data_IF_505646670435
#
_entry.id   IF_505646670435
#
_cell.length_a   1.000
_cell.length_b   1.000
_cell.length_c   1.000
_cell.angle_alpha   90.00
_cell.angle_beta   90.00
_cell.angle_gamma   90.00
#
_symmetry.space_group_name_H-M   'P 1'
#
loop_
_entity.id
_entity.type
_entity.pdbx_description
1 polymer ?
#
# COMPACT_ATOMS: atom_id res chain seq x y z
N UNK A 1 -15.39 -9.90 -32.05
CA UNK A 1 -14.47 -9.73 -33.18
C UNK A 1 -13.50 -10.09 -32.00
N UNK A 2 -12.38 -10.44 -32.53
CA UNK A 2 -10.77 -10.48 -31.36
C UNK A 2 -10.31 -9.51 -32.10
N UNK A 3 -9.76 -8.59 -30.95
CA UNK A 3 -8.28 -7.65 -32.08
C UNK A 3 -6.86 -7.80 -31.07
N UNK A 4 -6.03 -7.87 -31.93
CA UNK A 4 -4.81 -8.70 -31.69
C UNK A 4 -3.76 -7.08 -32.37
N UNK A 5 -3.01 -7.20 -30.81
CA UNK A 5 -1.25 -6.09 -31.09
C UNK A 5 -0.08 -6.92 -31.44
N UNK A 6 0.32 -6.22 -31.99
CA UNK A 6 1.46 -6.81 -32.15
C UNK A 6 2.57 -6.09 -30.87
N UNK A 7 3.36 -6.60 -30.70
CA UNK A 7 4.35 -6.21 -29.50
C UNK A 7 5.38 -4.92 -29.96
N UNK A 8 5.24 -4.76 -31.12
CA UNK A 8 5.51 -3.67 -31.95
C UNK A 8 4.77 -2.65 -31.58
N UNK A 9 4.08 -2.58 -31.62
CA UNK A 9 2.37 -1.78 -31.37
C UNK A 9 2.47 -1.27 -30.28
N UNK A 10 2.70 -1.85 -29.54
CA UNK A 10 2.33 -1.15 -27.81
C UNK A 10 3.77 -0.70 -27.35
N UNK A 11 2.80 0.47 -26.76
CA UNK A 11 4.42 1.54 -26.03
C UNK A 11 4.88 0.99 -25.09
N UNK A 12 6.19 0.89 -24.89
CA UNK A 12 7.25 0.83 -23.73
C UNK A 12 6.85 1.59 -22.59
N UNK A 13 6.60 1.46 -21.23
CA UNK A 13 6.28 2.45 -20.35
C UNK A 13 7.29 2.04 -18.62
N UNK A 14 8.26 2.53 -18.54
CA UNK A 14 8.72 2.39 -17.57
C UNK A 14 7.61 2.18 -16.20
N UNK A 15 8.32 1.21 -15.30
CA UNK A 15 7.26 0.27 -14.37
C UNK A 15 7.59 1.92 -12.84
N UNK A 16 6.77 2.25 -12.45
CA UNK A 16 7.00 2.92 -11.10
C UNK A 16 7.15 2.37 -10.15
N UNK A 17 7.81 2.15 -9.38
CA UNK A 17 7.92 1.24 -7.82
C UNK A 17 7.83 2.01 -6.65
N UNK A 18 6.92 1.26 -5.53
CA UNK A 18 6.64 1.65 -4.52
C UNK A 18 8.23 1.11 -3.48
N UNK A 19 8.19 -0.29 -3.94
CA UNK A 19 9.38 -1.22 -3.37
C UNK A 19 9.80 -1.38 -4.41
N UNK A 20 11.34 -0.79 -5.25
CA UNK A 20 11.63 -1.72 -6.33
C UNK A 20 12.88 -3.28 -5.40
N UNK A 21 12.20 -4.54 -6.34
CA UNK A 21 11.35 -4.69 -7.55
C UNK A 21 10.58 -5.82 -7.14
N UNK A 22 9.79 -5.76 -5.69
CA UNK A 22 8.94 -6.10 -5.26
C UNK A 22 7.80 -5.77 -5.14
N UNK A 23 7.28 -4.37 -4.90
CA UNK A 23 5.82 -3.85 -5.31
C UNK A 23 5.87 -2.50 -6.21
N UNK A 24 5.34 -2.80 -7.49
CA UNK A 24 4.96 -1.96 -8.29
C UNK A 24 3.61 -0.82 -8.00
N UNK A 25 3.72 0.19 -8.17
CA UNK A 25 2.63 1.48 -8.19
C UNK A 25 1.39 0.85 -8.99
N UNK A 26 0.21 1.26 -9.28
CA UNK A 26 -0.75 0.45 -10.29
C UNK A 26 -1.21 -0.70 -10.27
N UNK A 27 -0.44 -1.76 -9.71
CA UNK A 27 -1.00 -3.04 -9.62
C UNK A 27 -1.14 -3.97 -8.42
N UNK A 28 -1.72 -4.82 -8.36
CA UNK A 28 -1.74 -5.86 -7.18
C UNK A 28 -0.56 -6.96 -6.53
N UNK A 29 0.11 -6.64 -5.89
CA UNK A 29 0.94 -7.27 -5.14
C UNK A 29 0.39 -8.13 -4.12
N UNK A 30 0.47 -9.24 -3.79
CA UNK A 30 0.28 -10.55 -3.46
C UNK A 30 1.59 -10.76 -2.60
N UNK A 31 1.60 -10.83 -0.94
CA UNK A 31 2.12 -11.08 -0.04
C UNK A 31 2.12 -12.28 0.70
N UNK A 32 2.65 -13.87 0.79
CA UNK A 32 2.60 -14.86 1.50
C UNK A 32 3.56 -15.28 2.03
N UNK A 33 3.44 -16.04 3.73
CA UNK A 33 4.40 -16.34 4.28
C UNK A 33 3.35 -17.51 5.45
N UNK A 34 4.14 -18.09 5.99
CA UNK A 34 3.51 -19.15 7.04
C UNK A 34 2.97 -17.77 8.03
N UNK A 35 1.76 -18.55 9.12
CA UNK A 35 1.20 -17.32 10.23
C UNK A 35 2.43 -16.76 10.73
N UNK A 36 2.07 -15.74 11.73
CA UNK A 36 2.54 -15.07 12.20
C UNK A 36 2.73 -13.42 12.11
N UNK A 37 2.87 -12.69 12.82
CA UNK A 37 2.93 -11.14 12.93
C UNK A 37 4.04 -10.32 11.68
N UNK A 38 4.75 -11.10 11.45
CA UNK A 38 5.86 -10.51 10.51
C UNK A 38 5.47 -9.94 9.01
N UNK A 39 4.31 -10.23 8.52
CA UNK A 39 3.68 -10.00 7.28
C UNK A 39 2.99 -8.65 7.49
N UNK A 40 2.22 -8.49 8.68
CA UNK A 40 1.35 -7.14 8.96
C UNK A 40 2.40 -6.40 9.27
N UNK A 41 3.48 -6.74 10.47
CA UNK A 41 4.73 -5.29 10.34
C UNK A 41 5.48 -5.11 9.38
N UNK A 42 5.47 -5.66 8.11
CA UNK A 42 6.54 -5.38 7.55
C UNK A 42 5.57 -4.56 6.45
N UNK A 43 4.10 -4.77 6.42
CA UNK A 43 3.29 -4.09 5.31
C UNK A 43 3.12 -2.74 6.58
N UNK A 44 3.06 -2.75 7.51
CA UNK A 44 2.33 -1.29 8.60
C UNK A 44 4.37 -0.61 8.70
N UNK A 45 5.20 -1.35 8.78
CA UNK A 45 6.70 -0.24 8.34
C UNK A 45 6.60 0.32 7.23
N UNK A 46 6.25 -0.30 5.80
CA UNK A 46 6.10 0.28 4.38
C UNK A 46 4.88 1.64 4.07
N UNK A 47 3.75 1.52 5.44
CA UNK A 47 2.55 2.13 5.40
C UNK A 47 3.12 3.54 6.04
N UNK A 48 3.94 3.26 6.87
CA UNK A 48 4.61 4.25 8.12
C UNK A 48 5.31 4.89 7.62
N UNK A 49 6.26 4.30 6.53
CA UNK A 49 7.40 4.92 5.72
C UNK A 49 6.22 6.05 4.73
N UNK A 50 5.67 5.82 4.12
CA UNK A 50 5.01 6.31 2.73
C UNK A 50 3.75 7.62 3.73
N UNK A 51 3.53 7.34 4.69
CA UNK A 51 3.25 8.93 5.71
C UNK A 51 3.64 9.51 5.94
N UNK A 52 5.41 9.23 5.61
CA UNK A 52 6.38 10.39 5.66
C UNK A 52 7.08 10.77 4.53
N UNK A 53 6.19 10.14 3.40
CA UNK A 53 7.07 10.59 1.92
C UNK A 53 8.13 9.98 1.86
N UNK A 54 8.34 8.99 2.82
CA UNK A 54 9.84 7.59 2.75
C UNK A 54 9.54 6.44 1.80
N UNK A 55 9.86 6.24 0.40
CA UNK A 55 9.88 5.02 0.46
C UNK A 55 11.17 4.01 0.42
N UNK A 56 10.29 2.74 0.56
CA UNK A 56 11.37 1.52 0.92
C UNK A 56 12.84 1.86 -0.04
N UNK A 57 14.24 1.45 0.76
CA UNK A 57 14.94 1.50 -0.49
C UNK A 57 14.91 0.50 -1.65
N UNK A 58 15.54 0.76 -2.49
CA UNK A 58 15.44 -0.11 -3.63
C UNK A 58 16.41 -1.15 -3.75
N UNK A 59 16.31 -2.32 -4.30
CA UNK A 59 17.16 -3.40 -4.57
C UNK A 59 17.83 -3.45 -5.96
N UNK A 60 18.92 -3.17 -6.23
CA UNK A 60 19.49 -2.94 -7.07
C UNK A 60 20.62 -3.63 -7.69
N UNK A 61 21.34 -4.96 -8.62
CA UNK A 61 22.05 -5.65 -8.17
C UNK A 61 22.81 -6.25 -7.22
N UNK A 62 21.96 -6.40 -6.30
CA UNK A 62 21.99 -7.03 -5.03
C UNK A 62 22.35 -6.13 -4.18
N UNK A 63 22.59 -4.59 -4.32
CA UNK A 63 22.59 -3.58 -3.34
C UNK A 63 21.41 -2.43 -3.18
N UNK A 64 21.31 -2.52 -1.70
CA UNK A 64 20.49 -1.48 -1.67
C UNK A 64 20.46 0.06 -1.78
N UNK A 65 19.62 0.75 -2.47
CA UNK A 65 19.73 2.14 -3.20
C UNK A 65 18.94 2.80 -2.48
N UNK A 66 18.77 3.83 -1.98
CA UNK A 66 17.86 4.72 -1.67
C UNK A 66 17.15 5.62 -2.60
N UNK A 67 16.02 5.28 -2.48
CA UNK A 67 14.27 5.84 -3.15
C UNK A 67 14.43 6.75 -3.67
N UNK A 68 13.86 7.93 -4.14
CA UNK A 68 13.59 9.17 -3.90
C UNK A 68 12.10 9.22 -3.26
N UNK A 69 12.59 10.64 -2.35
CA UNK A 69 11.16 11.25 -1.64
C UNK A 69 9.73 11.35 -2.53
N UNK A 70 8.47 10.93 -1.96
CA UNK A 70 7.23 11.51 -2.66
C UNK A 70 6.44 12.08 -1.80
N UNK A 71 5.57 12.96 -2.09
CA UNK A 71 4.65 13.75 -1.24
C UNK A 71 3.99 12.49 -0.09
N UNK A 72 4.01 12.47 1.39
CA UNK A 72 2.99 11.77 2.15
C UNK A 72 1.62 11.07 1.39
N UNK A 73 2.00 9.95 1.96
CA UNK A 73 0.85 9.11 1.12
C UNK A 73 -0.10 8.61 2.08
N UNK A 74 -1.40 8.37 1.81
CA UNK A 74 -2.00 7.77 3.15
C UNK A 74 -2.59 6.03 2.63
N UNK A 75 -2.65 5.28 3.52
CA UNK A 75 -2.85 3.82 3.41
C UNK A 75 -4.87 3.99 4.02
N UNK A 76 -4.92 2.61 3.14
CA UNK A 76 -6.11 2.14 3.19
C UNK A 76 -6.03 0.78 3.73
N UNK A 77 -6.41 0.73 4.77
CA UNK A 77 -6.05 -0.93 5.76
C UNK A 77 -7.47 -1.68 5.93
N UNK A 78 -7.18 -2.63 5.05
CA UNK A 78 -8.44 -3.31 5.33
C UNK A 78 -8.81 -4.43 6.02
N UNK A 79 -9.80 -4.88 7.03
CA UNK A 79 -9.04 -6.00 7.92
C UNK A 79 -10.39 -6.70 8.55
N UNK A 80 -10.48 -8.29 8.66
CA UNK A 80 -11.92 -8.21 9.19
C UNK A 80 -11.71 -8.51 10.47
N UNK A 81 -10.30 -8.61 11.31
CA UNK A 81 -9.70 -8.62 12.81
C UNK A 81 -9.92 -6.93 13.36
N UNK A 82 -10.62 -7.12 14.48
CA UNK A 82 -11.03 -6.26 15.35
C UNK A 82 -9.91 -5.78 16.27
N UNK A 83 -8.87 -5.43 15.98
CA UNK A 83 -7.59 -5.31 16.57
C UNK A 83 -6.66 -3.72 16.29
N UNK A 84 -7.51 -3.04 15.43
CA UNK A 84 -7.08 -1.88 15.06
C UNK A 84 -6.66 -0.96 16.10
N UNK A 85 -6.99 -0.64 17.34
CA UNK A 85 -6.76 0.28 18.41
C UNK A 85 -5.47 -0.33 19.35
N UNK A 86 -5.53 -1.85 20.02
CA UNK A 86 -4.92 -2.27 20.13
C UNK A 86 -3.66 -2.99 19.66
N UNK A 87 -4.03 -3.15 18.92
CA UNK A 87 -2.20 -3.50 18.22
C UNK A 87 -1.94 -2.84 16.81
N UNK A 88 -2.78 -2.72 15.77
CA UNK A 88 -2.44 -2.31 14.43
C UNK A 88 -2.30 -0.91 14.94
N UNK A 89 -2.79 0.10 15.10
CA UNK A 89 -2.45 1.97 15.05
C UNK A 89 -1.19 1.46 16.10
N UNK A 90 -1.19 1.10 17.24
CA UNK A 90 0.15 1.13 18.49
C UNK A 90 1.36 0.39 17.49
N UNK A 91 1.27 -0.69 16.55
CA UNK A 91 2.60 -1.00 15.73
C UNK A 91 2.82 -0.02 14.27
N UNK A 92 1.82 0.78 14.17
CA UNK A 92 1.62 1.75 13.14
C UNK A 92 2.82 2.69 13.59
N UNK A 93 2.37 3.38 14.37
CA UNK A 93 2.81 4.36 14.98
C UNK A 93 4.31 4.04 15.72
N UNK A 94 4.26 3.12 16.49
CA UNK A 94 6.40 2.50 16.66
C UNK A 94 6.90 2.48 15.16
N UNK A 95 6.48 2.44 14.20
CA UNK A 95 7.16 2.12 13.24
C UNK A 95 7.67 3.64 12.70
N UNK A 96 6.93 4.70 13.24
CA UNK A 96 6.99 6.50 12.88
C UNK A 96 6.06 6.77 12.02
N UNK A 97 4.85 6.33 12.17
CA UNK A 97 3.77 6.55 11.17
C UNK A 97 3.21 7.54 11.64
N UNK A 98 2.47 8.25 10.93
CA UNK A 98 1.65 9.53 11.42
C UNK A 98 0.08 8.89 10.92
N UNK A 99 -0.50 8.63 12.04
CA UNK A 99 -1.72 8.39 11.82
C UNK A 99 -2.65 9.23 11.23
N UNK A 100 -2.57 10.70 10.90
CA UNK A 100 -3.71 11.16 9.91
C UNK A 100 -3.19 10.63 8.52
N UNK A 101 -2.41 9.19 8.41
CA UNK A 101 -2.41 8.96 7.23
C UNK A 101 -2.76 7.46 6.56
N UNK A 102 -3.36 7.29 7.81
CA UNK A 102 -3.85 5.04 8.08
C UNK A 102 -5.40 5.17 8.17
N UNK A 103 -6.13 4.87 7.21
CA UNK A 103 -7.51 4.93 7.52
C UNK A 103 -7.80 3.27 7.35
N UNK A 104 -9.37 2.81 8.14
CA UNK A 104 -9.45 1.57 8.39
C UNK A 104 -10.99 1.41 8.33
N UNK A 105 -11.41 0.11 7.67
CA UNK A 105 -12.80 0.13 7.98
C UNK A 105 -13.13 0.22 8.94
N UNK A 106 -14.73 0.62 8.91
CA UNK A 106 -15.79 1.16 10.01
C UNK A 106 -15.92 -0.13 10.35
N UNK A 107 -15.47 -0.99 12.00
CA UNK A 107 -15.90 -1.82 12.97
C UNK A 107 -17.47 -1.94 12.36
N UNK A 108 -18.07 -1.38 12.54
CA UNK A 108 -19.49 -1.41 12.47
C UNK A 108 -20.31 -2.04 11.60
N UNK A 109 -19.16 -1.93 10.48
CA UNK A 109 -19.66 -2.46 9.18
C UNK A 109 -18.79 -3.64 8.43
N UNK A 110 -18.77 -4.45 9.27
CA UNK A 110 -17.66 -5.44 8.65
C UNK A 110 -17.68 -6.04 7.34
N UNK A 111 -18.41 -5.55 6.43
CA UNK A 111 -18.20 -6.45 5.08
C UNK A 111 -18.04 -5.43 4.70
N UNK A 112 -17.23 -4.70 4.25
CA UNK A 112 -16.79 -3.89 2.95
C UNK A 112 -16.27 -5.09 2.10
N UNK A 113 -17.08 -4.89 0.79
CA UNK A 113 -16.70 -6.07 -0.11
C UNK A 113 -16.09 -4.66 -0.91
N UNK A 114 -14.90 -5.16 -1.34
CA UNK A 114 -14.45 -4.09 -2.65
C UNK A 114 -14.90 -3.86 -4.07
N UNK A 115 -15.89 -3.44 -3.68
CA UNK A 115 -16.47 -2.74 -4.60
C UNK A 115 -16.04 -1.69 -5.41
N UNK A 116 -15.77 -1.22 -6.83
CA UNK A 116 -15.37 -0.28 -7.30
C UNK A 116 -16.24 1.02 -7.04
N UNK A 117 -17.08 1.09 -6.43
CA UNK A 117 -17.64 2.47 -6.15
C UNK A 117 -17.64 2.78 -4.49
N UNK A 118 -17.42 1.37 -4.06
CA UNK A 118 -16.87 1.86 -2.20
C UNK A 118 -15.04 2.37 -2.33
N UNK A 119 -14.21 1.14 -3.13
CA UNK A 119 -13.20 1.83 -2.96
C UNK A 119 -13.22 3.23 -3.73
N UNK A 120 -13.65 3.85 -4.61
CA UNK A 120 -13.54 5.07 -5.45
C UNK A 120 -13.88 5.79 -3.71
N UNK A 121 -15.32 5.69 -3.36
CA UNK A 121 -15.75 6.29 -2.48
C UNK A 121 -14.43 6.70 -1.47
N UNK A 122 -14.18 5.65 -0.86
CA UNK A 122 -13.07 5.22 0.39
C UNK A 122 -11.78 6.07 -0.09
N UNK A 123 -10.93 5.80 -1.83
CA UNK A 123 -10.17 6.97 -1.79
C UNK A 123 -10.48 8.65 -1.73
N UNK A 124 -11.85 9.11 -2.66
CA UNK A 124 -12.15 10.04 -2.23
C UNK A 124 -12.50 10.42 -0.52
N UNK A 125 -12.59 9.81 0.18
CA UNK A 125 -12.56 10.64 1.83
C UNK A 125 -11.41 10.37 2.16
N UNK A 126 -9.85 9.65 1.42
CA UNK A 126 -8.67 10.08 2.25
C UNK A 126 -7.90 11.02 1.16
N UNK A 127 -8.81 11.25 -0.24
CA UNK A 127 -8.08 12.76 -0.68
C UNK A 127 -8.49 13.49 -0.14
N UNK A 128 -9.60 13.80 0.63
CA UNK A 128 -9.81 15.27 1.37
C UNK A 128 -9.29 15.71 2.63
N UNK A 129 -8.21 14.71 3.17
CA UNK A 129 -7.52 14.40 4.72
C UNK A 129 -6.46 14.54 4.44
N UNK A 130 -5.57 14.62 2.94
CA UNK A 130 -4.16 14.87 2.36
C UNK A 130 -4.03 16.38 2.40
#
# INVERSE_FOLDING_TARGET
MVALLRGSEIEVKAVEWLWKPMIPFGDVTIVQGDGGDRKTTMMLTIAAKLSKGILPPSLEDGLLVDAPTIAPASTIYLTTENKAGSVTVPKFEKAGGDKDFIFFNNELEQHMTLTKEELTEAIDITSYRD
#
